data_IF_198679522051
#
_entry.id   IF_198679522051
#
_cell.length_a   1.000
_cell.length_b   1.000
_cell.length_c   1.000
_cell.angle_alpha   90.00
_cell.angle_beta   90.00
_cell.angle_gamma   90.00
#
_symmetry.space_group_name_H-M   'P 1'
#
loop_
_entity.id
_entity.type
_entity.pdbx_description
1 polymer ?
#
# COMPACT_ATOMS: atom_id res chain seq x y z
N UNK A 1 -1.29 -20.42 -21.71
CA UNK A 1 -1.20 -19.90 -19.59
C UNK A 1 -0.54 -18.23 -19.43
N UNK A 2 -1.02 -17.25 -19.31
CA UNK A 2 -1.16 -16.09 -18.98
C UNK A 2 0.35 -15.90 -18.17
N UNK A 3 0.90 -14.83 -18.78
CA UNK A 3 2.56 -14.12 -18.61
C UNK A 3 2.31 -13.21 -16.93
N UNK A 4 0.76 -12.57 -17.06
CA UNK A 4 -0.08 -12.22 -15.88
C UNK A 4 -0.15 -12.49 -15.00
N UNK A 5 -0.42 -13.43 -14.76
CA UNK A 5 -0.81 -14.33 -13.52
C UNK A 5 0.20 -14.90 -12.90
N UNK A 6 0.93 -15.07 -13.50
CA UNK A 6 2.82 -15.50 -13.00
C UNK A 6 3.03 -13.82 -12.57
N UNK A 7 3.43 -12.77 -12.68
CA UNK A 7 3.94 -11.82 -11.83
C UNK A 7 2.86 -11.37 -10.94
N UNK A 8 1.86 -11.34 -10.92
CA UNK A 8 0.80 -10.78 -9.43
C UNK A 8 0.56 -12.21 -8.45
N UNK A 9 1.23 -13.44 -9.15
CA UNK A 9 1.33 -14.54 -7.79
C UNK A 9 2.65 -14.70 -6.92
N UNK A 10 3.59 -13.81 -7.96
CA UNK A 10 5.62 -13.75 -7.58
C UNK A 10 5.34 -12.38 -6.83
N UNK A 11 4.90 -11.37 -6.77
CA UNK A 11 4.34 -10.32 -6.18
C UNK A 11 3.42 -10.48 -5.04
N UNK A 12 2.65 -11.45 -4.87
CA UNK A 12 2.07 -11.89 -3.22
C UNK A 12 2.47 -12.61 -3.06
N UNK A 13 3.47 -13.67 -3.43
CA UNK A 13 4.20 -14.39 -2.50
C UNK A 13 5.40 -13.37 -1.78
N UNK A 14 5.69 -13.02 -2.67
CA UNK A 14 7.28 -11.90 -2.00
C UNK A 14 6.73 -10.87 -1.00
N UNK A 15 5.80 -10.48 -0.76
CA UNK A 15 4.77 -9.61 0.09
C UNK A 15 4.07 -10.99 0.89
N UNK A 16 3.62 -11.78 0.05
CA UNK A 16 3.52 -12.36 1.76
C UNK A 16 4.40 -12.73 2.93
N UNK A 17 5.34 -13.57 2.52
CA UNK A 17 7.23 -13.79 2.84
C UNK A 17 7.75 -12.58 4.13
N UNK A 18 7.67 -11.35 3.21
CA UNK A 18 8.62 -10.38 3.36
C UNK A 18 7.61 -9.74 5.08
N UNK A 19 6.51 -9.54 4.15
CA UNK A 19 5.37 -8.57 4.95
C UNK A 19 4.54 -9.39 6.05
N UNK A 20 4.16 -11.07 5.92
CA UNK A 20 3.48 -11.54 6.14
C UNK A 20 1.90 -11.50 5.91
N UNK A 21 1.79 -10.76 5.03
CA UNK A 21 0.74 -9.94 4.15
C UNK A 21 1.00 -10.32 2.61
N UNK A 22 0.18 -10.89 1.72
CA UNK A 22 0.15 -11.13 0.31
C UNK A 22 -0.24 -9.85 -0.22
N UNK A 23 -0.63 -8.51 0.42
CA UNK A 23 -0.95 -7.26 -0.32
C UNK A 23 -0.59 -6.02 0.21
N UNK A 24 0.68 -6.30 1.02
CA UNK A 24 1.22 -5.24 2.05
C UNK A 24 1.99 -4.42 0.61
N UNK A 25 2.67 -5.33 -0.14
CA UNK A 25 3.75 -4.49 -1.07
C UNK A 25 2.65 -3.59 -2.16
N UNK A 26 1.55 -4.23 -2.75
CA UNK A 26 0.79 -3.82 -3.47
C UNK A 26 0.13 -2.59 -3.05
N UNK A 27 -0.15 -2.59 -1.67
CA UNK A 27 -0.69 -1.33 -1.08
C UNK A 27 0.16 0.02 -1.26
N UNK A 28 1.41 -0.63 -0.65
CA UNK A 28 2.09 0.55 -0.20
C UNK A 28 3.32 1.29 -1.99
N UNK A 29 2.88 0.17 -2.81
CA UNK A 29 3.01 0.62 -4.15
C UNK A 29 1.92 1.44 -5.00
N UNK A 30 0.85 1.34 -4.71
CA UNK A 30 -0.40 2.36 -5.03
C UNK A 30 -0.43 3.68 -3.96
N UNK A 31 0.60 3.57 -3.15
CA UNK A 31 0.43 5.03 -2.33
C UNK A 31 1.58 5.64 -2.69
N UNK A 32 2.56 5.17 -3.11
CA UNK A 32 3.85 5.69 -3.76
C UNK A 32 3.44 6.03 -4.90
N UNK A 33 2.78 5.58 -5.76
CA UNK A 33 2.49 5.90 -7.26
C UNK A 33 1.07 7.27 -6.94
N UNK A 34 0.78 7.44 -5.63
CA UNK A 34 -0.06 9.10 -5.70
C UNK A 34 0.55 10.17 -6.04
N UNK A 35 -0.18 11.20 -6.28
CA UNK A 35 0.13 12.51 -6.82
C UNK A 35 0.04 12.96 -5.22
N UNK A 36 0.91 13.98 -4.51
CA UNK A 36 0.76 14.43 -3.27
C UNK A 36 1.46 13.57 -1.89
N UNK A 37 1.13 14.15 -1.22
CA UNK A 37 1.55 13.60 0.38
C UNK A 37 0.34 13.28 1.19
N UNK A 38 -0.91 13.77 0.37
CA UNK A 38 -2.11 13.49 1.18
C UNK A 38 -3.01 12.59 0.79
N UNK A 39 -3.84 11.36 1.14
CA UNK A 39 -4.46 10.41 0.91
C UNK A 39 -5.79 10.37 1.16
N UNK A 40 -6.73 9.93 0.56
CA UNK A 40 -7.88 9.17 1.53
C UNK A 40 -7.95 7.60 0.87
N UNK A 41 -8.25 6.61 1.96
CA UNK A 41 -7.96 4.64 1.31
C UNK A 41 -9.32 4.95 0.23
N UNK A 42 -10.12 5.32 -0.50
CA UNK A 42 -10.71 5.26 -1.27
C UNK A 42 -9.50 5.49 -2.64
N UNK A 43 -8.54 6.43 -2.56
CA UNK A 43 -7.28 6.11 -4.13
C UNK A 43 -6.49 5.12 -3.79
N UNK A 44 -6.29 4.52 -2.75
CA UNK A 44 -5.48 3.30 -2.77
C UNK A 44 -6.66 1.83 -3.23
N UNK A 45 -7.95 1.87 -2.82
CA UNK A 45 -8.75 1.30 -3.00
C UNK A 45 -9.30 0.91 -4.70
N UNK A 46 -9.31 2.36 -5.39
CA UNK A 46 -9.78 2.02 -6.91
C UNK A 46 -8.50 1.82 -7.63
N UNK A 47 -7.49 1.78 -7.11
CA UNK A 47 -5.91 1.25 -7.45
C UNK A 47 -5.72 -0.25 -7.42
N UNK A 48 -6.26 -0.91 -6.14
CA UNK A 48 -6.51 -2.06 -5.53
C UNK A 48 -7.61 -2.71 -5.38
N UNK A 49 -7.49 -4.61 -6.20
CA UNK A 49 -9.06 -4.81 -6.57
C UNK A 49 -9.35 -5.50 -4.48
N UNK A 50 -8.58 -4.80 -3.46
CA UNK A 50 -8.90 -4.93 -2.54
C UNK A 50 -10.05 -4.20 -1.35
N UNK A 51 -10.71 -4.98 -0.47
CA UNK A 51 -11.79 -4.23 0.63
C UNK A 51 -11.23 -3.45 1.16
N UNK A 52 -12.23 -2.96 1.48
CA UNK A 52 -12.14 -1.78 2.13
C UNK A 52 -11.52 -2.03 3.51
N UNK A 53 -12.19 -2.86 4.30
CA UNK A 53 -11.18 -3.58 5.68
C UNK A 53 -10.17 -4.26 5.42
N UNK A 54 -9.80 -4.46 4.19
CA UNK A 54 -8.17 -4.99 4.13
C UNK A 54 -7.44 -3.67 3.87
N UNK A 55 -7.97 -2.68 3.28
CA UNK A 55 -7.01 -1.38 3.13
C UNK A 55 -6.83 -0.76 4.77
N UNK A 56 -7.85 -0.67 5.39
CA UNK A 56 -7.66 0.08 6.67
C UNK A 56 -7.32 -0.32 7.77
N UNK A 57 -6.94 -1.92 7.47
CA UNK A 57 -5.96 -2.69 8.40
C UNK A 57 -4.75 -2.51 7.78
N UNK A 58 -4.34 -2.26 6.83
CA UNK A 58 -3.31 -2.20 6.50
C UNK A 58 -2.26 -1.17 6.45
N UNK A 59 -3.71 0.05 6.18
CA UNK A 59 -2.87 1.48 6.53
C UNK A 59 -2.55 1.59 8.24
N UNK A 60 -3.29 1.23 9.17
CA UNK A 60 -2.81 1.09 10.39
C UNK A 60 -1.59 0.54 10.62
N UNK A 61 -1.48 -0.27 10.36
CA UNK A 61 -0.07 -1.11 10.13
C UNK A 61 1.10 -0.28 10.10
N UNK A 62 0.69 0.81 8.50
CA UNK A 62 1.96 1.60 8.38
C UNK A 62 1.51 3.15 9.22
N UNK A 63 0.72 3.15 9.85
CA UNK A 63 0.64 4.46 10.89
C UNK A 63 1.27 3.82 11.85
N UNK A 64 1.29 2.85 12.67
CA UNK A 64 1.54 2.20 13.66
C UNK A 64 3.24 2.25 13.53
N UNK A 65 4.10 2.06 12.50
CA UNK A 65 5.32 1.84 12.63
C UNK A 65 5.45 3.42 11.93
N UNK A 66 4.75 4.64 11.87
CA UNK A 66 5.54 5.69 11.18
C UNK A 66 5.57 6.38 10.02
N UNK A 67 5.29 4.87 9.02
CA UNK A 67 5.60 5.50 7.99
C UNK A 67 4.07 6.03 6.71
N UNK A 68 3.30 6.20 7.47
CA UNK A 68 1.99 7.21 7.45
C UNK A 68 1.77 7.78 8.53
N UNK A 69 1.38 9.05 8.29
CA UNK A 69 0.08 9.68 9.71
C UNK A 69 -0.67 9.56 9.57
N UNK A 70 -2.01 9.55 10.35
CA UNK A 70 -3.64 9.49 10.22
C UNK A 70 -3.72 10.70 10.82
N UNK A 71 -3.93 12.11 9.69
CA UNK A 71 -4.78 13.43 10.11
C UNK A 71 -6.17 13.03 10.82
N UNK A 72 -6.51 14.20 11.73
CA UNK A 72 -7.29 13.94 12.56
C UNK A 72 -8.49 14.71 11.64
N UNK A 73 -9.63 13.65 12.15
CA UNK A 73 -10.57 14.47 11.13
C UNK A 73 -11.62 15.70 11.54
N UNK A 74 -11.85 16.03 11.04
CA UNK A 74 -12.75 17.35 10.79
C UNK A 74 -14.33 17.24 11.52
N UNK A 75 -14.67 17.94 12.08
CA UNK A 75 -16.34 17.66 12.68
C UNK A 75 -17.16 18.30 11.15
N UNK A 76 -17.75 16.56 10.63
CA UNK A 76 -18.53 17.05 9.54
C UNK A 76 -17.94 16.40 8.37
N UNK A 77 -16.50 16.55 8.01
CA UNK A 77 -15.69 15.46 7.63
C UNK A 77 -15.89 13.87 7.31
N UNK A 78 -16.54 13.76 5.87
CA UNK A 78 -16.81 11.91 6.09
C UNK A 78 -15.58 10.96 5.88
N UNK A 79 -14.75 11.33 5.43
CA UNK A 79 -13.72 10.71 4.80
C UNK A 79 -11.84 11.08 5.38
N UNK A 80 -11.40 9.71 5.78
CA UNK A 80 -10.50 9.93 6.85
C UNK A 80 -9.04 9.97 5.99
N UNK A 81 -8.57 10.74 6.30
CA UNK A 81 -7.16 11.49 5.53
C UNK A 81 -5.90 10.99 6.20
N UNK A 82 -4.88 10.78 5.26
CA UNK A 82 -3.73 9.82 5.88
C UNK A 82 -2.35 10.68 4.66
N UNK A 83 -1.41 11.07 5.63
CA UNK A 83 0.11 11.83 5.29
C UNK A 83 1.04 10.62 4.84
N UNK A 84 2.03 10.65 3.68
CA UNK A 84 2.77 10.18 3.44
C UNK A 84 3.93 10.36 4.22
N UNK A 85 4.48 9.52 4.93
CA UNK A 85 6.28 10.01 5.68
C UNK A 85 6.93 10.20 4.65
N UNK A 86 7.51 10.65 4.72
CA UNK A 86 9.76 10.75 4.23
C UNK A 86 9.94 9.90 4.76
N UNK A 87 9.97 8.36 4.39
CA UNK A 87 10.60 7.24 4.54
C UNK A 87 11.52 6.10 3.79
N UNK A 88 12.53 5.72 4.03
CA UNK A 88 13.52 4.74 3.21
C UNK A 88 12.44 3.43 2.73
N UNK A 89 11.18 3.50 3.30
CA UNK A 89 10.21 1.99 2.94
C UNK A 89 9.90 2.26 1.59
N UNK A 90 9.57 3.60 1.19
CA UNK A 90 8.55 3.35 -0.39
C UNK A 90 9.99 3.03 -1.16
N UNK A 91 11.11 3.63 -1.40
CA UNK A 91 12.20 3.36 -2.18
C UNK A 91 12.41 2.02 -1.95
N UNK A 92 12.56 1.24 -0.99
CA UNK A 92 12.19 -0.12 -0.59
C UNK A 92 11.42 -1.13 -1.18
N UNK A 93 10.44 -0.64 -0.80
CA UNK A 93 9.17 -1.24 -1.84
C UNK A 93 8.74 -1.39 -3.11
N UNK A 94 9.51 -0.24 -3.40
CA UNK A 94 9.96 -0.43 -4.99
C UNK A 94 10.53 -1.16 -5.27
N UNK A 95 11.60 -1.22 -4.76
CA UNK A 95 12.85 -2.09 -4.97
C UNK A 95 12.63 -3.24 -5.10
N UNK A 96 12.23 -3.99 -4.21
CA UNK A 96 11.30 -5.07 -3.82
C UNK A 96 10.24 -5.56 -4.68
N UNK A 97 9.60 -4.82 -5.11
CA UNK A 97 8.55 -5.00 -6.46
C UNK A 97 8.79 -5.19 -8.02
N UNK A 98 10.21 -4.13 -7.75
CA UNK A 98 11.24 -4.79 -9.19
C UNK A 98 11.93 -6.38 -9.13
N UNK A 99 12.42 -6.12 -7.79
CA UNK A 99 13.23 -7.87 -7.56
C UNK A 99 12.56 -9.27 -8.00
N UNK A 100 10.81 -8.94 -6.94
CA UNK A 100 9.88 -10.02 -7.42
C UNK A 100 9.88 -9.88 -8.89
N UNK A 101 9.32 -9.20 -9.53
CA UNK A 101 9.20 -9.39 -10.90
C UNK A 101 9.93 -9.69 -11.82
N UNK A 102 11.31 -9.69 -11.96
CA UNK A 102 12.79 -9.70 -12.60
C UNK A 102 13.18 -11.66 -12.20
N UNK A 103 12.19 -12.34 -11.39
CA UNK A 103 12.71 -13.41 -10.75
C UNK A 103 12.10 -14.95 -11.97
#
# INVERSE_FOLDING_TARGET
MNQMATIADRERACSKSLFGNAHMLAVAISIADLEGDVFIPSDVRSRTSLAASSIHRLLEKLVEVRILERIPRDRGEHNQHYRVMSHPFWSAAERIRKDAIEQ
#
